data_IF_218147366731
#
_entry.id   IF_218147366731
#
_cell.length_a   1.000
_cell.length_b   1.000
_cell.length_c   1.000
_cell.angle_alpha   90.00
_cell.angle_beta   90.00
_cell.angle_gamma   90.00
#
_symmetry.space_group_name_H-M   'P 1'
#
loop_
_entity.id
_entity.type
_entity.pdbx_description
1 polymer ?
#
# COMPACT_ATOMS: atom_id res chain seq x y z
N UNK A 1 12.94 22.54 -1.46
CA UNK A 1 14.50 22.08 -2.41
C UNK A 1 15.18 21.37 -0.71
N UNK A 2 14.77 21.85 0.56
CA UNK A 2 15.61 21.45 1.63
C UNK A 2 15.21 19.48 1.67
N UNK A 3 13.71 19.53 1.69
CA UNK A 3 12.76 18.40 1.73
C UNK A 3 13.39 17.18 0.13
N UNK A 4 13.29 17.76 -0.63
CA UNK A 4 13.90 17.06 -2.09
C UNK A 4 15.27 16.55 -1.69
N UNK A 5 15.94 17.36 -1.25
CA UNK A 5 17.99 16.73 -0.66
C UNK A 5 17.51 16.06 0.25
N UNK A 6 16.34 16.03 1.33
CA UNK A 6 16.75 15.39 2.44
C UNK A 6 15.83 13.99 1.86
N UNK A 7 15.03 13.92 1.47
CA UNK A 7 14.52 12.66 0.80
C UNK A 7 15.67 12.07 -0.17
N UNK A 8 16.12 12.29 -0.87
CA UNK A 8 17.57 11.45 -1.48
C UNK A 8 18.70 11.33 -0.48
N UNK A 9 19.28 11.78 0.42
CA UNK A 9 20.00 11.09 1.27
C UNK A 9 19.29 10.14 2.24
N UNK A 10 17.68 10.21 2.27
CA UNK A 10 17.18 9.68 3.21
C UNK A 10 16.77 7.57 2.26
N UNK A 11 16.75 8.24 0.95
CA UNK A 11 16.59 7.02 0.34
C UNK A 11 18.16 5.98 0.26
N UNK A 12 18.84 6.98 -0.26
CA UNK A 12 20.10 6.27 0.18
C UNK A 12 20.52 5.21 1.27
N UNK A 13 20.00 5.67 2.55
CA UNK A 13 20.37 4.73 3.70
C UNK A 13 19.39 4.49 3.81
N UNK A 14 18.08 3.99 3.41
CA UNK A 14 16.88 3.01 3.77
C UNK A 14 17.55 2.05 2.60
N UNK A 15 17.71 1.94 1.72
CA UNK A 15 18.30 0.70 0.52
C UNK A 15 19.48 0.37 1.75
N UNK A 16 20.80 1.06 2.00
CA UNK A 16 21.51 0.45 2.64
C UNK A 16 21.02 -0.64 3.53
N UNK A 17 19.79 0.37 4.57
CA UNK A 17 19.17 -1.15 5.46
C UNK A 17 18.69 -2.31 4.52
N UNK A 18 18.18 -1.82 3.80
CA UNK A 18 17.69 -3.02 3.52
C UNK A 18 18.17 -3.61 2.69
N UNK A 19 18.78 -3.89 1.77
CA UNK A 19 20.02 -4.57 1.25
C UNK A 19 21.07 -5.21 2.31
N UNK A 20 21.63 -4.71 3.36
CA UNK A 20 22.09 -5.51 4.62
C UNK A 20 21.28 -6.69 4.72
N UNK A 21 20.04 -6.19 5.51
CA UNK A 21 19.23 -7.10 5.69
C UNK A 21 18.98 -8.36 4.77
N UNK A 22 18.37 -8.59 3.56
CA UNK A 22 17.77 -9.00 3.05
C UNK A 22 19.17 -9.83 2.18
N UNK A 23 20.54 -9.12 2.52
CA UNK A 23 22.11 -10.12 1.98
C UNK A 23 21.99 -11.29 3.24
N UNK A 24 21.82 -10.97 4.43
CA UNK A 24 21.78 -12.05 5.42
C UNK A 24 20.72 -13.41 5.34
N UNK A 25 20.12 -13.24 4.61
CA UNK A 25 19.47 -14.63 3.75
C UNK A 25 19.64 -14.71 2.13
N UNK A 26 20.97 -14.33 1.89
CA UNK A 26 21.21 -14.38 0.34
C UNK A 26 20.00 -14.03 -0.75
N UNK A 27 19.49 -12.77 -0.25
CA UNK A 27 18.19 -12.27 -1.14
C UNK A 27 18.88 -10.94 -1.74
N UNK A 28 18.54 -10.62 -3.01
CA UNK A 28 18.72 -9.36 -3.82
C UNK A 28 17.68 -8.38 -3.08
N UNK A 29 18.42 -7.17 -3.57
CA UNK A 29 16.95 -5.86 -3.33
C UNK A 29 17.43 -5.20 -4.73
N UNK A 30 15.97 -4.75 -5.26
CA UNK A 30 16.16 -3.64 -6.05
C UNK A 30 15.46 -2.40 -5.80
N UNK A 31 15.85 -1.45 -6.19
CA UNK A 31 15.46 0.26 -5.58
C UNK A 31 14.51 0.23 -7.31
N UNK A 32 13.08 0.58 -6.90
CA UNK A 32 12.12 1.33 -7.88
C UNK A 32 11.46 2.85 -7.08
N UNK A 33 11.71 3.82 -7.64
CA UNK A 33 11.53 5.00 -7.77
C UNK A 33 10.27 5.69 -8.59
N UNK A 34 8.91 5.44 -7.98
CA UNK A 34 7.97 6.14 -9.13
C UNK A 34 7.58 7.86 -8.67
N UNK A 35 7.08 8.32 -9.95
CA UNK A 35 6.26 9.24 -10.06
C UNK A 35 4.86 9.02 -10.52
N UNK A 36 4.01 9.97 -9.90
CA UNK A 36 2.69 10.15 -10.66
C UNK A 36 2.80 9.81 -11.75
N UNK A 37 3.19 10.77 -12.92
CA UNK A 37 3.48 10.35 -14.27
C UNK A 37 4.00 8.92 -14.93
N UNK A 38 4.52 8.11 -13.87
CA UNK A 38 5.38 7.26 -14.20
C UNK A 38 3.85 6.25 -14.57
N UNK A 39 2.87 6.55 -14.02
CA UNK A 39 1.71 5.34 -13.65
C UNK A 39 0.64 5.70 -14.21
N UNK A 40 0.71 7.00 -14.69
CA UNK A 40 -0.59 7.23 -15.78
C UNK A 40 -0.38 7.29 -16.95
N UNK A 41 0.78 7.56 -17.08
CA UNK A 41 1.48 7.10 -18.77
C UNK A 41 1.20 5.66 -19.00
N UNK A 42 0.31 5.26 -20.10
CA UNK A 42 0.21 3.85 -20.46
C UNK A 42 2.24 3.10 -20.86
N UNK A 43 2.90 4.10 -21.51
CA UNK A 43 3.95 3.26 -21.72
C UNK A 43 4.70 3.33 -20.82
N UNK A 44 4.83 4.22 -20.10
CA UNK A 44 5.53 4.41 -18.62
C UNK A 44 5.58 3.20 -17.95
N UNK A 45 3.65 2.83 -17.17
CA UNK A 45 2.73 1.56 -16.79
C UNK A 45 3.31 0.32 -17.21
N UNK A 46 3.67 0.25 -18.66
CA UNK A 46 4.40 -1.09 -19.25
C UNK A 46 5.71 -1.94 -19.08
N UNK A 47 6.32 -0.62 -19.32
CA UNK A 47 7.95 -0.78 -18.94
C UNK A 47 7.91 -0.58 -17.76
N UNK A 48 7.08 -0.31 -16.34
CA UNK A 48 7.37 -0.68 -15.04
C UNK A 48 6.36 -2.36 -14.53
N UNK A 49 5.71 -2.78 -15.69
CA UNK A 49 5.53 -4.18 -15.09
C UNK A 49 6.53 -4.78 -15.68
N UNK A 50 6.64 -4.58 -17.05
CA UNK A 50 8.49 -5.44 -17.98
C UNK A 50 9.39 -5.31 -16.91
N UNK A 51 9.85 -4.88 -15.68
CA UNK A 51 10.47 -4.30 -14.78
C UNK A 51 10.60 -5.29 -13.58
N UNK A 52 9.33 -5.02 -13.43
CA UNK A 52 8.79 -5.93 -12.03
C UNK A 52 9.06 -7.64 -12.19
N UNK A 53 8.32 -7.30 -13.26
CA UNK A 53 8.36 -8.93 -13.93
C UNK A 53 9.67 -9.53 -14.19
N UNK A 54 10.51 -8.78 -15.06
CA UNK A 54 12.36 -9.18 -14.70
C UNK A 54 12.42 -9.53 -13.68
N UNK A 55 12.71 -8.46 -12.33
CA UNK A 55 13.31 -8.26 -11.42
C UNK A 55 12.29 -9.63 -10.21
N UNK A 56 11.00 -10.00 -10.63
CA UNK A 56 10.95 -11.15 -9.90
C UNK A 56 11.22 -12.69 -10.02
N UNK A 57 11.00 -12.92 -11.51
CA UNK A 57 11.74 -13.83 -12.63
C UNK A 57 13.17 -13.93 -12.51
N UNK A 58 13.91 -12.73 -11.83
CA UNK A 58 15.63 -13.35 -11.06
C UNK A 58 15.23 -13.46 -9.95
N UNK A 59 14.51 -13.32 -9.46
CA UNK A 59 14.00 -14.00 -7.36
C UNK A 59 14.70 -12.80 -6.36
N UNK A 60 14.87 -10.95 -7.21
CA UNK A 60 14.99 -9.82 -6.86
C UNK A 60 13.61 -9.41 -6.38
N UNK A 61 13.72 -8.86 -4.85
CA UNK A 61 12.96 -7.88 -4.24
C UNK A 61 12.94 -6.75 -4.59
N UNK A 62 12.01 -6.30 -5.12
CA UNK A 62 11.53 -4.92 -5.70
C UNK A 62 11.34 -3.99 -4.34
N UNK A 63 12.10 -3.37 -3.60
CA UNK A 63 11.87 -2.17 -2.69
C UNK A 63 11.44 -0.36 -3.39
N UNK A 64 9.87 -0.25 -3.46
CA UNK A 64 9.75 0.71 -3.94
C UNK A 64 8.96 1.75 -3.27
N UNK A 65 9.50 3.07 -3.50
CA UNK A 65 8.96 4.62 -3.11
C UNK A 65 8.49 5.41 -3.88
N UNK A 66 7.67 6.05 -3.55
CA UNK A 66 7.83 7.80 -4.42
C UNK A 66 8.56 8.54 -4.79
N UNK A 67 9.11 9.24 -5.70
CA UNK A 67 10.07 9.62 -6.20
C UNK A 67 10.59 11.34 -5.49
N UNK A 68 10.39 11.28 -4.43
CA UNK A 68 10.21 12.85 -3.41
C UNK A 68 11.22 13.75 -3.76
N UNK A 69 12.71 13.03 -4.63
CA UNK A 69 13.32 14.30 -5.12
C UNK A 69 12.87 15.17 -6.55
N UNK A 70 12.15 14.28 -7.06
CA UNK A 70 11.83 15.32 -8.37
C UNK A 70 10.11 15.20 -8.37
N UNK A 71 9.29 14.67 -7.15
CA UNK A 71 8.06 15.09 -6.71
C UNK A 71 7.35 16.38 -6.73
N UNK A 72 7.32 17.52 -7.21
CA UNK A 72 7.09 18.49 -7.28
C UNK A 72 5.28 19.09 -6.81
N UNK A 73 4.73 17.54 -6.76
CA UNK A 73 3.02 17.72 -6.73
C UNK A 73 2.29 18.84 -5.65
N UNK A 74 3.07 19.80 -5.11
CA UNK A 74 2.27 20.65 -4.14
C UNK A 74 2.16 22.22 -5.01
N UNK A 75 2.79 22.31 -5.96
CA UNK A 75 3.10 23.89 -6.42
C UNK A 75 2.28 24.60 -7.95
N UNK A 76 1.88 23.96 -8.27
CA UNK A 76 1.28 24.39 -9.73
C UNK A 76 0.12 24.27 -10.32
N UNK A 77 -0.29 22.98 -10.10
CA UNK A 77 -1.61 22.86 -11.43
C UNK A 77 -2.97 22.47 -10.45
N UNK A 78 -3.11 22.04 -9.72
CA UNK A 78 -4.74 21.59 -8.88
C UNK A 78 -4.55 20.46 -9.03
N UNK A 79 -4.03 19.79 -9.96
CA UNK A 79 -4.28 18.53 -10.68
C UNK A 79 -4.22 17.59 -9.10
N UNK A 80 -4.92 16.41 -9.20
CA UNK A 80 -5.18 15.27 -7.51
C UNK A 80 -4.22 14.88 -7.56
N UNK A 81 -2.76 14.67 -6.67
CA UNK A 81 -1.71 13.79 -6.50
C UNK A 81 -2.15 12.20 -6.70
N UNK A 82 -1.78 11.83 -7.64
CA UNK A 82 -2.06 10.18 -8.01
C UNK A 82 -1.24 9.10 -7.14
N UNK A 83 0.13 9.51 -6.19
CA UNK A 83 0.49 8.71 -5.38
C UNK A 83 0.42 9.22 -4.15
N UNK A 84 -1.05 10.19 -3.47
CA UNK A 84 -1.03 10.89 -2.43
C UNK A 84 -0.44 10.11 -1.30
N UNK A 85 -0.16 9.35 -0.89
CA UNK A 85 0.51 8.30 0.30
C UNK A 85 1.14 6.76 -0.08
N UNK A 86 1.41 6.23 0.60
CA UNK A 86 2.19 5.08 0.59
C UNK A 86 1.26 4.16 0.38
N UNK A 87 -0.06 3.88 0.84
CA UNK A 87 -1.28 2.91 1.13
C UNK A 87 -1.40 3.24 -0.18
N UNK A 88 -2.17 4.08 -1.22
CA UNK A 88 -2.72 3.90 -2.21
C UNK A 88 -1.00 3.75 -3.62
N UNK A 89 0.16 3.83 -3.19
CA UNK A 89 1.04 3.27 -3.77
C UNK A 89 1.39 2.09 -3.84
N UNK A 90 1.08 1.65 -2.91
CA UNK A 90 0.96 -0.26 -2.50
C UNK A 90 0.06 -0.38 -3.65
N UNK A 91 -1.20 0.13 -3.63
CA UNK A 91 -2.21 -0.48 -4.36
C UNK A 91 -1.78 -0.61 -5.66
N UNK A 92 -1.11 0.82 -6.04
CA UNK A 92 -0.89 0.42 -7.53
C UNK A 92 0.22 -0.56 -8.34
N UNK A 93 0.80 -0.67 -6.74
CA UNK A 93 2.51 -1.55 -7.09
C UNK A 93 1.73 -2.74 -7.21
N UNK A 94 1.27 -3.06 -6.35
CA UNK A 94 0.10 -4.49 -6.35
C UNK A 94 -0.59 -5.16 -7.63
N UNK A 95 -1.17 -4.36 -8.03
CA UNK A 95 -2.11 -4.35 -9.17
C UNK A 95 -0.50 -3.82 -10.55
N UNK A 96 0.60 -3.36 -10.32
CA UNK A 96 1.84 -3.24 -11.35
C UNK A 96 2.71 -5.02 -11.20
N UNK A 97 2.58 -5.44 -10.34
CA UNK A 97 3.13 -6.36 -9.98
C UNK A 97 2.27 -7.75 -10.26
N UNK A 98 0.40 -7.59 -10.54
CA UNK A 98 -0.26 -8.91 -10.40
C UNK A 98 -0.18 -9.58 -9.46
N UNK A 99 -0.13 -8.98 -8.15
CA UNK A 99 -0.15 -9.64 -7.16
C UNK A 99 -1.27 -10.26 -6.70
N UNK A 100 -1.41 -11.51 -6.28
CA UNK A 100 -2.48 -11.93 -5.90
C UNK A 100 -2.94 -11.42 -3.84
N UNK A 101 -2.68 -10.57 -3.44
CA UNK A 101 -2.30 -10.07 -1.95
C UNK A 101 -1.14 -8.90 -1.65
N UNK A 102 -1.99 -7.61 -1.29
CA UNK A 102 -0.95 -6.66 -0.68
C UNK A 102 -1.75 -7.00 0.55
N UNK A 103 -0.52 -6.53 1.80
CA UNK A 103 -0.66 -6.46 3.22
C UNK A 103 -0.40 -5.38 3.48
N UNK A 104 -1.49 -4.73 4.28
CA UNK A 104 -0.79 -3.32 4.80
C UNK A 104 -0.81 -3.53 6.33
N UNK A 105 0.53 -3.13 6.66
CA UNK A 105 1.31 -2.99 8.04
C UNK A 105 0.78 -1.62 8.44
N UNK A 106 0.11 -1.41 9.58
CA UNK A 106 -0.29 -0.33 10.40
C UNK A 106 -0.22 0.08 11.69
N UNK A 107 -0.61 0.97 12.33
CA UNK A 107 -0.22 1.34 13.72
C UNK A 107 -1.89 1.00 14.46
N UNK A 108 -2.79 0.07 13.48
CA UNK A 108 -4.26 -0.04 13.73
C UNK A 108 -3.99 -1.72 13.42
N UNK A 109 -4.78 -2.48 14.21
CA UNK A 109 -4.95 -4.37 14.19
C UNK A 109 -5.98 -4.18 12.83
N UNK A 110 -6.76 -2.84 12.59
CA UNK A 110 -7.53 -2.95 11.27
C UNK A 110 -8.58 -2.01 11.03
N UNK A 111 -9.96 -2.46 10.28
CA UNK A 111 -11.09 -1.87 10.14
C UNK A 111 -12.41 -1.77 11.34
N UNK A 112 -12.65 -1.21 11.83
CA UNK A 112 -13.60 -1.03 12.90
C UNK A 112 -14.90 -0.77 12.65
N UNK A 113 -15.92 -0.92 13.11
CA UNK A 113 -17.09 -0.46 12.99
C UNK A 113 -17.38 0.63 14.14
N UNK A 114 -16.48 1.11 14.75
CA UNK A 114 -16.36 2.52 15.54
C UNK A 114 -15.10 2.55 15.64
N UNK A 115 -14.98 4.38 16.02
CA UNK A 115 -13.32 4.67 16.47
C UNK A 115 -13.47 4.05 17.73
N UNK A 116 -12.22 2.73 17.89
CA UNK A 116 -12.07 2.10 18.98
C UNK A 116 -11.54 3.09 20.85
N UNK A 117 -11.00 4.61 19.85
CA UNK A 117 -10.19 5.22 20.67
C UNK A 117 -11.29 6.10 21.65
N UNK A 118 -12.62 5.95 21.14
CA UNK A 118 -13.96 6.83 21.68
C UNK A 118 -14.91 6.21 22.03
N UNK A 119 -15.09 4.69 21.61
CA UNK A 119 -16.06 3.54 21.81
C UNK A 119 -15.37 2.61 21.85
N UNK A 120 -14.97 1.83 23.26
CA UNK A 120 -14.45 0.54 23.61
C UNK A 120 -15.03 -0.51 23.58
N UNK A 121 -16.41 -0.24 22.80
CA UNK A 121 -17.07 -1.56 22.19
C UNK A 121 -16.84 -1.66 20.73
N UNK A 122 -16.21 -0.84 20.04
CA UNK A 122 -15.77 -1.75 18.86
C UNK A 122 -15.69 -2.33 18.43
N UNK A 123 -16.16 -3.43 17.39
CA UNK A 123 -15.64 -4.72 17.07
C UNK A 123 -14.68 -4.39 15.70
N UNK A 124 -13.90 -5.02 15.86
CA UNK A 124 -12.93 -5.48 14.44
C UNK A 124 -13.65 -6.17 13.26
N UNK A 125 -14.07 -5.32 12.53
CA UNK A 125 -14.56 -6.01 11.04
C UNK A 125 -13.53 -7.04 10.22
N UNK A 126 -13.43 -8.53 10.20
CA UNK A 126 -12.67 -9.47 9.84
C UNK A 126 -12.43 -9.28 8.38
N UNK A 127 -13.51 -9.15 7.55
CA UNK A 127 -13.81 -9.48 5.93
C UNK A 127 -14.51 -8.12 5.48
N UNK A 128 -14.42 -7.78 4.32
CA UNK A 128 -14.74 -6.92 3.33
C UNK A 128 -14.98 -7.23 2.03
N UNK A 129 -16.36 -7.47 1.42
CA UNK A 129 -16.15 -7.43 0.20
C UNK A 129 -16.65 -6.80 -0.63
N UNK A 130 -17.05 -5.72 -0.30
CA UNK A 130 -17.21 -4.67 -0.89
C UNK A 130 -17.25 -2.89 -0.25
N UNK A 131 -16.83 -1.82 -0.35
CA UNK A 131 -16.76 -0.93 0.02
C UNK A 131 -17.63 0.19 -0.55
N UNK A 132 -19.03 0.14 0.68
CA UNK A 132 -19.87 0.77 0.61
C UNK A 132 -19.94 2.41 1.27
N UNK A 133 -20.50 3.03 0.68
CA UNK A 133 -21.01 4.33 1.29
C UNK A 133 -21.05 4.49 2.90
N UNK A 134 -21.56 3.69 3.07
CA UNK A 134 -21.78 3.63 5.11
C UNK A 134 -20.38 3.35 5.54
N UNK A 135 -19.58 2.07 4.83
CA UNK A 135 -18.39 1.18 5.75
C UNK A 135 -17.61 3.21 5.51
N UNK A 136 -17.16 3.91 4.11
CA UNK A 136 -16.50 4.90 3.93
C UNK A 136 -16.84 6.16 5.12
N UNK A 137 -18.16 6.27 5.91
CA UNK A 137 -19.38 6.93 6.62
C UNK A 137 -18.46 6.75 8.23
N UNK A 138 -18.16 5.32 8.34
CA UNK A 138 -17.90 4.36 9.68
C UNK A 138 -16.04 4.52 9.81
N UNK A 139 -15.58 4.86 8.47
CA UNK A 139 -13.99 5.21 8.33
C UNK A 139 -13.53 6.39 8.61
N UNK A 140 -14.67 7.32 7.94
CA UNK A 140 -14.33 8.98 7.86
C UNK A 140 -14.78 9.63 9.34
N UNK A 141 -14.94 8.99 10.90
CA UNK A 141 -15.68 9.52 11.87
C UNK A 141 -15.16 11.01 12.13
N UNK A 142 -16.10 11.81 12.24
CA UNK A 142 -15.83 13.41 12.68
C UNK A 142 -14.48 13.38 13.52
N UNK A 143 -13.17 13.86 12.79
CA UNK A 143 -11.78 13.59 13.82
C UNK A 143 -10.56 13.93 12.89
N UNK A 144 -11.03 13.56 12.08
CA UNK A 144 -9.70 12.87 11.35
C UNK A 144 -8.95 13.46 9.55
N UNK A 145 -9.93 14.82 9.46
CA UNK A 145 -9.45 15.59 8.90
C UNK A 145 -8.14 15.90 8.54
N UNK A 146 -7.39 15.99 9.45
CA UNK A 146 -5.80 16.56 9.32
C UNK A 146 -4.71 15.26 9.05
N UNK A 147 -5.37 13.89 8.85
CA UNK A 147 -3.81 12.89 8.90
C UNK A 147 -4.01 12.51 7.14
N UNK A 148 -2.58 13.09 7.09
CA UNK A 148 -2.09 12.17 5.59
C UNK A 148 -2.04 11.08 5.94
N UNK A 149 -2.40 9.29 5.63
CA UNK A 149 -2.43 7.94 5.83
C UNK A 149 -3.47 7.98 7.05
N UNK A 150 -4.37 8.08 7.15
CA UNK A 150 -5.91 7.32 8.16
C UNK A 150 -6.47 6.35 7.17
N UNK A 151 -7.73 5.72 7.84
CA UNK A 151 -8.54 4.80 7.35
C UNK A 151 -8.62 5.23 6.20
N UNK A 152 -9.55 6.53 5.69
CA UNK A 152 -9.62 6.77 4.59
C UNK A 152 -8.43 6.42 3.40
N UNK A 153 -7.39 6.87 3.25
CA UNK A 153 -6.14 6.11 2.50
C UNK A 153 -6.57 4.81 2.10
N UNK A 154 -6.67 4.26 3.35
CA UNK A 154 -6.69 2.56 3.16
C UNK A 154 -7.82 1.84 2.49
N UNK A 155 -8.48 2.62 2.63
CA UNK A 155 -10.34 2.05 2.22
C UNK A 155 -9.89 2.59 0.72
N UNK A 156 -9.31 3.41 0.01
CA UNK A 156 -9.01 4.20 -0.90
C UNK A 156 -8.07 2.87 -1.49
N UNK A 157 -7.19 2.58 -1.27
CA UNK A 157 -5.64 1.30 -1.38
C UNK A 157 -6.62 0.46 -1.50
N UNK A 158 -7.56 -0.13 -0.86
CA UNK A 158 -8.32 -1.19 -0.91
C UNK A 158 -9.44 -1.67 -1.84
N UNK A 159 -10.10 -0.33 -2.57
CA UNK A 159 -11.23 -0.51 -3.56
C UNK A 159 -10.39 -0.29 -4.69
N UNK A 160 -8.94 -0.07 -4.92
CA UNK A 160 -7.89 -0.28 -6.09
C UNK A 160 -7.45 -1.81 -5.80
N UNK A 161 -7.19 -2.16 -5.04
CA UNK A 161 -7.33 -3.48 -5.02
C UNK A 161 -8.30 -4.34 -5.14
N UNK A 162 -9.17 -4.12 -5.14
CA UNK A 162 -10.68 -4.76 -5.58
C UNK A 162 -10.90 -4.85 -6.86
N UNK A 163 -11.26 -3.53 -7.56
CA UNK A 163 -10.62 -3.44 -9.21
C UNK A 163 -10.01 -4.08 -9.77
N UNK A 164 -8.72 -4.26 -8.87
CA UNK A 164 -7.88 -4.69 -10.04
C UNK A 164 -8.16 -6.71 -9.81
N UNK A 165 -8.61 -6.77 -8.73
CA UNK A 165 -8.72 -8.76 -8.02
C UNK A 165 -7.66 -8.98 -7.80
N UNK A 166 -6.95 -7.71 -6.74
CA UNK A 166 -5.80 -7.77 -5.50
C UNK A 166 -6.77 -8.25 -4.27
N UNK A 167 -6.73 -9.55 -3.18
CA UNK A 167 -7.01 -8.95 -1.85
C UNK A 167 -5.96 -8.30 -1.23
N UNK A 168 -6.97 -7.46 -0.55
CA UNK A 168 -5.86 -7.00 1.09
C UNK A 168 -6.09 -7.12 2.14
N UNK A 169 -5.17 -7.32 2.82
CA UNK A 169 -5.14 -6.78 4.51
C UNK A 169 -4.77 -6.03 5.09
N UNK A 170 -5.40 -5.33 5.84
CA UNK A 170 -4.71 -4.32 7.13
C UNK A 170 -4.77 -4.99 8.37
N UNK A 171 -3.58 -4.72 8.47
CA UNK A 171 -2.93 -5.59 10.00
C UNK A 171 -2.18 -4.84 10.69
N UNK A 172 -2.10 -5.10 11.98
CA UNK A 172 -0.70 -3.94 12.76
C UNK A 172 0.74 -4.80 12.79
N UNK A 173 1.14 -3.34 12.54
CA UNK A 173 2.88 -3.88 11.84
C UNK A 173 3.59 -4.16 13.71
N UNK A 174 3.22 -4.01 14.82
CA UNK A 174 3.76 -4.45 16.23
C UNK A 174 4.16 -6.02 15.61
N UNK A 175 3.32 -6.69 15.25
CA UNK A 175 3.08 -8.28 15.13
C UNK A 175 3.58 -8.33 13.93
N UNK A 176 4.80 -8.53 13.04
CA UNK A 176 5.18 -8.66 11.83
C UNK A 176 5.45 -10.70 11.54
N UNK A 177 5.09 -11.35 12.49
CA UNK A 177 4.58 -12.22 12.44
C UNK A 177 3.49 -13.05 11.82
N UNK A 178 2.64 -12.00 12.05
CA UNK A 178 0.96 -11.89 11.56
C UNK A 178 1.26 -12.19 10.03
N UNK A 179 2.22 -11.98 9.67
CA UNK A 179 2.74 -12.28 7.98
C UNK A 179 2.04 -13.40 7.51
N UNK A 180 3.09 -14.79 8.63
CA UNK A 180 2.80 -15.92 8.34
C UNK A 180 1.10 -16.12 8.09
N UNK A 181 0.19 -16.01 9.56
CA UNK A 181 -0.90 -16.32 9.43
C UNK A 181 -2.03 -15.63 8.03
N UNK A 182 -1.35 -14.27 7.81
CA UNK A 182 -2.17 -14.08 6.75
C UNK A 182 -2.00 -15.00 5.64
N UNK A 183 -0.40 -15.02 5.19
CA UNK A 183 -0.50 -16.35 3.88
C UNK A 183 -1.21 -17.36 4.12
N UNK A 184 -0.96 -17.67 5.45
CA UNK A 184 -2.34 -19.05 5.44
C UNK A 184 -3.43 -19.01 5.50
N UNK A 185 -3.84 -17.79 5.11
CA UNK A 185 -5.25 -17.64 5.31
C UNK A 185 -5.97 -17.80 6.76
N UNK A 186 -5.49 -17.31 7.47
CA UNK A 186 -6.14 -17.11 8.91
C UNK A 186 -6.61 -15.68 9.13
N UNK A 187 -7.40 -16.10 9.87
CA UNK A 187 -8.07 -14.43 10.35
C UNK A 187 -7.69 -13.56 10.91
N UNK A 188 -6.78 -12.79 10.58
CA UNK A 188 -5.78 -11.94 11.51
C UNK A 188 -6.18 -9.90 10.49
N UNK A 189 -6.20 -9.22 11.33
CA UNK A 189 -6.57 -7.98 10.77
C UNK A 189 -8.23 -7.71 10.18
N UNK A 190 -8.25 -7.09 8.98
CA UNK A 190 -9.22 -6.85 8.14
C UNK A 190 -8.85 -7.37 6.84
N UNK A 191 -9.69 -8.24 6.31
CA UNK A 191 -9.24 -8.67 5.14
C UNK A 191 -10.88 -8.28 4.26
N UNK A 192 -9.46 -8.09 3.02
CA UNK A 192 -10.66 -7.28 1.78
C UNK A 192 -10.65 -8.16 0.36
N UNK A 193 -11.91 -8.92 0.04
CA UNK A 193 -11.53 -9.86 -0.73
C UNK A 193 -12.32 -9.53 -2.21
N UNK A 194 -10.95 -9.76 -3.03
CA UNK A 194 -11.88 -9.24 -4.86
C UNK A 194 -12.81 -10.38 -4.61
N UNK A 195 -13.87 -10.18 -5.77
CA UNK A 195 -14.84 -11.26 -5.86
C UNK A 195 -14.18 -11.70 -7.15
N UNK A 196 -13.23 -12.76 -7.08
CA UNK A 196 -13.17 -14.17 -7.86
C UNK A 196 -14.28 -14.48 -8.84
N UNK A 197 -14.66 -13.81 -9.96
CA UNK A 197 -15.84 -14.18 -10.68
C UNK A 197 -15.87 -15.72 -10.40
N UNK A 198 -17.02 -16.43 -9.91
CA UNK A 198 -16.99 -18.10 -10.54
C UNK A 198 -16.51 -18.10 -12.57
N UNK A 199 -15.25 -18.80 -12.17
CA UNK A 199 -14.43 -19.24 -13.60
C UNK A 199 -16.15 -19.96 -14.24
N UNK A 200 -16.93 -20.08 -14.67
CA UNK A 200 -17.66 -21.03 -15.84
C UNK A 200 -16.93 -21.68 -16.68
#
# INVERSE_FOLDING_TARGET
RMKQAAAAVGQCRMMHIYDKLFAEYNRTVAQILLTGEDVESPVRSEHLHNTFEALLELGVIPVVNENDSVSSAEIETGQCKVLGDNDTLSAIVARLCGAGLLVLFSDINGLYDADPRTHPDARLIHQVEAITPELRAMAGGAGTWRGTGGMATKLNAAQLCLEAGVDMVIANGARMEALYDIVEGKNVGTRFSARRGALQ
#
